data_IF_470311120780
#
_entry.id   IF_470311120780
#
_cell.length_a   1.000
_cell.length_b   1.000
_cell.length_c   1.000
_cell.angle_alpha   90.00
_cell.angle_beta   90.00
_cell.angle_gamma   90.00
#
_symmetry.space_group_name_H-M   'P 1'
#
loop_
_entity.id
_entity.type
_entity.pdbx_description
1 polymer ?
#
# COMPACT_ATOMS: atom_id res chain seq x y z
N UNK A 1 -1.06 -7.56 16.18
CA UNK A 1 -2.63 -7.11 15.66
C UNK A 1 -1.85 -6.36 14.04
N UNK A 2 -2.74 -6.34 12.94
CA UNK A 2 -1.84 -5.88 11.49
C UNK A 2 -3.31 -4.83 11.38
N UNK A 3 -2.14 -3.69 10.53
CA UNK A 3 -3.25 -2.79 9.68
C UNK A 3 -2.97 -2.79 8.47
N UNK A 4 -4.32 -3.14 7.87
CA UNK A 4 -4.30 -3.10 6.41
C UNK A 4 -5.09 -1.66 6.13
N UNK A 5 -4.00 -1.09 5.28
CA UNK A 5 -4.49 0.14 4.36
C UNK A 5 -5.11 0.00 3.08
N UNK A 6 -6.38 0.61 2.95
CA UNK A 6 -6.75 0.53 1.47
C UNK A 6 -7.56 -0.87 1.26
N UNK A 7 -8.34 -0.96 2.58
CA UNK A 7 -9.23 -2.18 2.88
C UNK A 7 -10.38 -2.02 1.50
N UNK A 8 -10.48 -1.27 0.90
CA UNK A 8 -12.02 -1.31 0.05
C UNK A 8 -11.33 -1.13 -1.65
N UNK A 9 -10.00 -1.89 -1.79
CA UNK A 9 -9.41 -1.85 -3.12
C UNK A 9 -9.43 -3.33 -3.22
N UNK A 10 -8.48 -3.67 -4.56
CA UNK A 10 -8.86 -5.45 -4.96
C UNK A 10 -8.08 -6.08 -3.64
N UNK A 11 -6.37 -5.22 -3.72
CA UNK A 11 -5.70 -6.26 -3.27
C UNK A 11 -5.87 -6.22 -1.66
N UNK A 12 -6.40 -4.79 -0.91
CA UNK A 12 -6.22 -4.66 0.40
C UNK A 12 -7.89 -5.58 0.90
N UNK A 13 -8.68 -5.79 0.28
CA UNK A 13 -10.25 -6.67 0.47
C UNK A 13 -9.56 -8.00 0.69
N UNK A 14 -8.72 -8.72 -0.55
CA UNK A 14 -8.35 -9.97 -0.85
C UNK A 14 -7.75 -10.10 0.43
N UNK A 15 -6.80 -9.58 1.30
CA UNK A 15 -5.67 -9.88 2.36
C UNK A 15 -7.02 -10.22 3.74
N UNK A 16 -7.80 -8.88 3.92
CA UNK A 16 -9.04 -8.61 4.65
C UNK A 16 -9.65 -10.13 4.73
N UNK A 17 -10.19 -10.59 3.73
CA UNK A 17 -10.93 -11.87 3.72
C UNK A 17 -9.94 -12.69 3.87
N UNK A 18 -8.89 -12.92 3.13
CA UNK A 18 -7.73 -14.05 4.15
C UNK A 18 -7.92 -14.53 5.17
N UNK A 19 -7.66 -12.78 5.68
CA UNK A 19 -7.09 -13.24 7.49
C UNK A 19 -8.45 -12.97 8.48
N UNK A 20 -9.69 -12.94 7.98
CA UNK A 20 -10.88 -13.55 7.93
C UNK A 20 -11.21 -15.28 8.15
N UNK A 21 -10.91 -15.41 7.34
CA UNK A 21 -10.72 -16.93 6.59
C UNK A 21 -9.55 -17.94 7.98
N UNK A 22 -8.62 -17.53 8.24
CA UNK A 22 -7.51 -18.00 8.89
C UNK A 22 -7.80 -17.81 10.37
N UNK A 23 -8.87 -16.82 10.92
CA UNK A 23 -9.37 -16.09 12.17
C UNK A 23 -8.16 -15.06 12.75
N UNK A 24 -7.37 -14.73 11.77
CA UNK A 24 -5.93 -13.76 12.61
C UNK A 24 -6.84 -12.30 12.71
N UNK A 25 -6.56 -11.20 13.69
CA UNK A 25 -6.52 -10.37 14.14
C UNK A 25 -6.20 -9.06 12.93
N UNK A 26 -6.63 -8.06 12.48
CA UNK A 26 -6.90 -7.37 12.11
C UNK A 26 -7.08 -5.99 11.77
N UNK A 27 -7.14 -4.85 11.33
CA UNK A 27 -7.61 -3.59 11.19
C UNK A 27 -7.48 -2.90 10.06
N UNK A 28 -8.58 -3.09 9.07
CA UNK A 28 -8.60 -2.70 7.25
C UNK A 28 -9.01 -1.54 7.59
N UNK A 29 -8.50 -0.18 6.96
CA UNK A 29 -8.34 1.07 7.36
C UNK A 29 -8.60 1.53 5.82
N UNK A 30 -9.65 3.04 5.40
CA UNK A 30 -9.44 3.42 4.81
C UNK A 30 -10.33 4.58 5.26
N UNK A 31 -9.96 5.76 4.69
CA UNK A 31 -10.56 7.23 4.43
C UNK A 31 -11.82 7.30 5.74
N UNK A 32 -12.60 6.84 6.06
CA UNK A 32 -13.85 6.88 6.90
C UNK A 32 -13.25 6.79 8.46
N UNK A 33 -12.10 5.95 8.33
CA UNK A 33 -11.97 5.32 9.81
C UNK A 33 -10.15 5.68 9.87
N UNK A 34 -9.46 6.41 9.00
CA UNK A 34 -8.16 6.76 9.08
C UNK A 34 -7.44 7.59 10.42
N UNK A 35 -8.74 8.38 10.92
CA UNK A 35 -8.15 9.80 11.73
C UNK A 35 -8.43 8.76 12.92
N UNK A 36 -8.95 7.36 13.30
CA UNK A 36 -9.32 6.99 13.87
C UNK A 36 -7.89 5.85 14.89
N UNK A 37 -7.32 5.69 13.39
CA UNK A 37 -6.27 4.62 14.02
C UNK A 37 -4.87 5.22 13.61
N UNK A 38 -4.85 6.15 13.22
CA UNK A 38 -3.58 7.75 13.22
C UNK A 38 -2.93 7.35 14.84
N UNK A 39 -1.67 7.42 14.56
CA UNK A 39 -1.54 7.79 16.30
C UNK A 39 -1.41 6.07 17.01
N UNK A 40 -1.80 5.09 16.48
CA UNK A 40 -1.77 4.18 17.15
C UNK A 40 -0.63 2.60 16.52
N UNK A 41 -0.51 2.05 17.60
CA UNK A 41 0.71 1.05 17.95
C UNK A 41 0.29 -0.12 16.82
N UNK A 42 0.59 -0.66 15.99
CA UNK A 42 0.66 -2.48 15.91
C UNK A 42 1.76 -2.93 14.75
N UNK A 43 1.66 -4.10 14.90
CA UNK A 43 2.90 -5.19 14.68
C UNK A 43 3.38 -4.84 13.23
N UNK A 44 2.57 -4.95 12.34
CA UNK A 44 2.40 -4.57 10.83
C UNK A 44 1.40 -3.78 10.38
N UNK A 45 2.13 -3.06 9.45
CA UNK A 45 1.10 -2.22 8.31
C UNK A 45 1.54 -2.74 7.27
N UNK A 46 0.17 -3.06 6.48
CA UNK A 46 0.38 -3.49 4.80
C UNK A 46 -0.47 -2.38 4.03
N UNK A 47 0.55 -1.85 3.76
CA UNK A 47 0.07 -0.64 2.64
C UNK A 47 -0.69 -1.15 1.67
N UNK A 48 -1.66 -1.18 1.12
CA UNK A 48 -2.19 -1.67 -0.23
C UNK A 48 -3.05 -0.22 -0.44
N UNK A 49 -2.96 0.85 -0.28
CA UNK A 49 -3.93 1.95 -1.08
C UNK A 49 -2.21 2.35 -1.91
N UNK A 50 -2.77 3.14 -3.14
CA UNK A 50 -2.19 3.54 -4.55
C UNK A 50 -3.31 3.51 -6.04
N UNK A 51 -3.22 4.25 -6.36
CA UNK A 51 -3.84 4.34 -7.71
C UNK A 51 -2.95 3.52 -8.57
N UNK A 52 -3.80 2.29 -9.74
CA UNK A 52 -2.71 1.07 -10.26
C UNK A 52 -3.44 2.48 -12.17
N UNK A 53 -3.78 3.10 -11.91
CA UNK A 53 -4.18 3.84 -13.18
C UNK A 53 -3.14 4.89 -13.81
N UNK A 54 -2.24 4.36 -14.73
CA UNK A 54 -1.17 4.87 -15.36
C UNK A 54 -1.61 5.87 -16.30
N UNK A 55 -3.11 5.90 -17.34
CA UNK A 55 -3.22 6.76 -18.13
C UNK A 55 -3.38 7.72 -16.71
N UNK A 56 -4.15 8.00 -15.86
CA UNK A 56 -4.05 9.41 -14.72
C UNK A 56 -2.95 9.87 -14.52
N UNK A 57 -1.71 8.91 -14.50
CA UNK A 57 -0.55 9.33 -14.10
C UNK A 57 0.47 10.48 -15.20
N UNK A 58 -0.18 10.05 -16.37
CA UNK A 58 0.49 10.95 -17.44
C UNK A 58 -1.08 12.12 -17.52
N UNK A 59 -1.52 12.06 -17.37
CA UNK A 59 -2.71 13.23 -17.90
C UNK A 59 -2.59 14.32 -16.24
N UNK A 60 -2.66 13.70 -15.23
CA UNK A 60 -2.33 14.66 -14.06
C UNK A 60 -1.75 14.09 -12.56
N UNK A 61 -0.18 14.42 -13.19
CA UNK A 61 1.04 13.45 -12.13
C UNK A 61 0.72 14.03 -10.93
N UNK A 62 0.08 15.51 -10.59
CA UNK A 62 0.33 15.94 -9.22
C UNK A 62 -0.95 14.90 -8.62
N UNK A 63 -1.95 15.00 -9.02
CA UNK A 63 -3.04 13.72 -8.08
C UNK A 63 -2.66 12.94 -7.86
N UNK A 64 -1.56 12.06 -8.75
CA UNK A 64 -0.98 10.82 -9.16
C UNK A 64 0.05 10.74 -7.41
N UNK A 65 0.72 11.64 -7.61
CA UNK A 65 1.41 12.12 -6.67
C UNK A 65 1.25 11.77 -5.11
N UNK A 66 0.05 12.83 -5.18
CA UNK A 66 -0.93 12.95 -3.39
C UNK A 66 -1.26 11.16 -3.33
N UNK A 67 -1.79 10.94 -4.35
CA UNK A 67 -2.38 9.34 -4.12
C UNK A 67 -1.65 8.29 -3.62
N UNK A 68 -0.09 8.57 -4.23
CA UNK A 68 0.40 7.16 -3.94
C UNK A 68 1.91 7.85 -3.15
N UNK A 69 3.04 8.84 -3.27
CA UNK A 69 3.55 8.99 -2.64
C UNK A 69 3.41 9.74 -1.61
N UNK A 70 2.49 11.00 -1.68
CA UNK A 70 2.39 11.76 -0.25
C UNK A 70 1.81 11.13 0.81
N UNK A 71 0.51 10.06 0.24
CA UNK A 71 -0.23 9.28 1.18
C UNK A 71 0.83 8.04 2.28
N UNK A 72 1.25 7.64 1.16
CA UNK A 72 2.57 6.25 1.57
C UNK A 72 3.23 7.08 3.13
N UNK A 73 3.83 8.25 2.32
CA UNK A 73 4.63 9.07 3.73
C UNK A 73 3.97 9.53 4.71
N UNK A 74 2.78 9.34 4.55
CA UNK A 74 1.35 10.03 5.71
C UNK A 74 1.64 8.53 6.49
N UNK A 75 1.08 7.57 6.02
CA UNK A 75 1.24 6.02 6.67
C UNK A 75 2.28 6.02 7.57
N UNK A 76 3.53 5.94 6.75
CA UNK A 76 5.18 5.48 7.55
C UNK A 76 4.80 6.67 8.50
N UNK A 77 4.29 8.06 8.71
CA UNK A 77 4.92 9.13 9.60
C UNK A 77 3.43 9.13 10.59
N UNK A 78 2.02 8.37 10.51
CA UNK A 78 1.20 8.03 11.52
C UNK A 78 1.00 7.02 12.16
N UNK A 79 1.55 6.31 11.41
CA UNK A 79 1.24 4.33 12.48
C UNK A 79 2.89 4.50 13.34
N UNK A 80 2.79 3.87 14.56
CA UNK A 80 4.01 3.24 15.15
C UNK A 80 3.77 1.48 14.79
N UNK A 81 5.10 1.07 14.00
CA UNK A 81 4.98 -0.26 13.88
C UNK A 81 5.77 -0.87 13.95
N UNK A 82 6.33 -2.47 13.90
CA UNK A 82 7.69 -2.74 14.06
C UNK A 82 7.55 -3.24 12.50
N UNK A 83 7.12 -3.29 11.53
CA UNK A 83 6.95 -3.89 9.80
C UNK A 83 5.62 -2.96 9.16
N UNK A 84 6.85 -2.30 7.92
CA UNK A 84 6.13 -1.70 7.17
C UNK A 84 5.85 -2.69 5.86
N UNK A 85 5.02 -3.15 5.38
CA UNK A 85 4.94 -4.21 3.94
C UNK A 85 4.08 -2.78 2.71
N UNK A 86 4.81 -2.68 2.23
CA UNK A 86 4.50 -1.49 1.05
C UNK A 86 4.22 -2.12 -0.41
N UNK A 87 3.20 -2.36 -0.78
CA UNK A 87 2.68 -2.98 -1.99
C UNK A 87 3.20 -2.09 -3.01
N UNK A 88 4.02 -2.11 -3.99
CA UNK A 88 4.91 -1.68 -4.60
C UNK A 88 3.84 -2.27 -6.35
N UNK A 89 5.15 -2.04 -7.33
CA UNK A 89 4.51 -2.05 -8.98
C UNK A 89 6.07 -2.43 -9.40
N UNK A 90 5.68 -3.43 -10.23
CA UNK A 90 6.69 -3.87 -11.64
C UNK A 90 7.43 -2.80 -12.34
N UNK A 91 6.15 -1.65 -12.14
CA UNK A 91 6.89 0.13 -13.03
C UNK A 91 7.81 0.48 -12.75
N UNK A 92 8.13 0.43 -11.12
CA UNK A 92 9.67 0.79 -10.60
C UNK A 92 10.33 0.34 -12.21
N UNK A 93 11.06 -0.42 -12.44
CA UNK A 93 11.67 -1.11 -13.43
C UNK A 93 11.35 -0.63 -15.16
N UNK A 94 12.59 0.24 -15.45
CA UNK A 94 12.60 0.39 -17.12
C UNK A 94 12.35 -0.55 -17.96
N UNK A 95 12.49 -1.96 -17.94
CA UNK A 95 12.09 -2.80 -18.59
C UNK A 95 11.50 -3.80 -17.63
N UNK A 96 10.66 -4.62 -18.66
CA UNK A 96 9.38 -5.67 -17.40
C UNK A 96 8.87 -6.71 -18.20
N UNK A 97 10.17 -6.58 -19.53
CA UNK A 97 9.89 -7.82 -20.59
C UNK A 97 10.45 -9.43 -19.53
N UNK A 98 11.44 -9.27 -19.35
CA UNK A 98 12.16 -10.50 -18.46
C UNK A 98 12.25 -10.75 -16.81
N UNK A 99 12.34 -11.60 -16.46
CA UNK A 99 12.49 -11.64 -15.13
C UNK A 99 13.91 -11.14 -14.38
N UNK A 100 14.86 -11.03 -15.67
CA UNK A 100 16.28 -10.99 -15.60
C UNK A 100 16.04 -8.82 -15.40
N UNK A 101 15.29 -8.56 -16.25
CA UNK A 101 14.85 -6.89 -16.35
C UNK A 101 14.24 -6.86 -14.74
N UNK A 102 13.32 -7.03 -14.12
CA UNK A 102 13.04 -7.09 -13.04
C UNK A 102 13.59 -7.72 -11.72
N UNK A 103 14.76 -7.94 -11.85
CA UNK A 103 16.06 -8.26 -10.44
C UNK A 103 15.81 -7.35 -9.17
N UNK A 104 15.91 -7.66 -7.86
CA UNK A 104 16.11 -6.51 -7.36
C UNK A 104 17.40 -5.55 -7.29
N UNK A 105 18.40 -6.35 -7.97
CA UNK A 105 19.51 -5.66 -7.65
C UNK A 105 19.79 -4.96 -9.42
N UNK A 106 18.46 -4.91 -9.96
CA UNK A 106 18.23 -3.82 -11.53
C UNK A 106 18.81 -2.63 -10.78
N UNK A 107 19.70 -2.11 -12.08
CA UNK A 107 19.54 -0.30 -11.31
C UNK A 107 18.13 0.08 -12.06
N UNK A 108 17.77 1.25 -11.54
CA UNK A 108 16.24 1.77 -11.40
C UNK A 108 16.24 3.19 -12.20
#
# INVERSE_FOLDING_TARGET
MIFVVGKTGLVGSAICRYFDQIGLDYVGIDRKNYSKWAGKRTDVVINCNGSGLKWKANSDPKSDFEVNVASTMNFVSDFEYRLFIHVSSVDVYNHTASQADTNEDTVI
#
